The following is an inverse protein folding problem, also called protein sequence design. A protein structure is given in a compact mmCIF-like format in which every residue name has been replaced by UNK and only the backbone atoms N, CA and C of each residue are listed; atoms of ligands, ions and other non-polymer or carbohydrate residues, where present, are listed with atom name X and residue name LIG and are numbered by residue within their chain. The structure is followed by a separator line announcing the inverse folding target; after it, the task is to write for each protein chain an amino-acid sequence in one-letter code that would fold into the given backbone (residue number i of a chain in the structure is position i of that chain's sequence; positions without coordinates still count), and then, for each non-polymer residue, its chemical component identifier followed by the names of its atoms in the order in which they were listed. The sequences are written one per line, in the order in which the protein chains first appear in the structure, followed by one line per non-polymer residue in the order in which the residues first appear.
data_IF_783768091484
#
_entry.id   IF_783768091484
#
_cell.length_a   1.000
_cell.length_b   1.000
_cell.length_c   1.000
_cell.angle_alpha   90.00
_cell.angle_beta   90.00
_cell.angle_gamma   90.00
#
_symmetry.space_group_name_H-M   'P 1'
#
loop_
_entity.id
_entity.type
_entity.pdbx_description
1 polymer ?
#
# COMPACT_ATOMS: atom_id res chain seq x y z
N UNK A 1 24.88 -67.56 -11.22
CA UNK A 1 25.30 -67.78 -9.69
C UNK A 1 24.70 -67.18 -8.67
N UNK A 2 24.78 -65.70 -8.68
CA UNK A 2 23.72 -64.91 -7.25
C UNK A 2 22.80 -64.90 -7.39
N UNK A 3 22.01 -65.40 -8.21
CA UNK A 3 20.38 -65.87 -8.18
C UNK A 3 20.37 -67.45 -7.62
N UNK A 4 21.58 -68.41 -8.18
CA UNK A 4 21.70 -70.25 -7.71
C UNK A 4 22.31 -69.68 -6.64
N UNK A 5 22.75 -68.80 -5.60
CA UNK A 5 23.30 -68.65 -4.29
C UNK A 5 22.13 -68.65 -3.31
N UNK A 6 20.94 -68.02 -4.07
CA UNK A 6 19.75 -67.55 -3.26
C UNK A 6 19.24 -68.79 -2.88
N UNK A 7 18.96 -69.43 -4.54
CA UNK A 7 18.10 -70.90 -4.19
C UNK A 7 18.71 -71.94 -3.61
N UNK A 8 20.14 -72.21 -3.33
CA UNK A 8 20.92 -73.14 -2.52
C UNK A 8 20.94 -73.26 -1.43
N UNK A 9 20.95 -71.40 -0.80
CA UNK A 9 20.45 -71.17 0.31
C UNK A 9 19.38 -71.75 1.00
N UNK A 10 18.55 -71.34 0.36
CA UNK A 10 16.64 -72.06 0.73
C UNK A 10 17.08 -73.20 1.06
N UNK A 11 17.58 -73.95 0.33
CA UNK A 11 18.01 -75.85 0.22
C UNK A 11 18.78 -75.78 1.61
N UNK A 12 19.65 -74.77 2.20
CA UNK A 12 20.34 -75.05 3.15
C UNK A 12 21.94 -75.79 2.47
N UNK A 13 22.48 -75.62 1.37
CA UNK A 13 23.38 -76.11 0.90
C UNK A 13 24.23 -74.97 0.85
N UNK A 14 25.53 -75.98 1.24
CA UNK A 14 26.94 -75.19 1.23
C UNK A 14 27.57 -74.58 0.35
N UNK A 15 26.79 -75.17 -0.95
CA UNK A 15 27.09 -74.62 -2.46
C UNK A 15 26.92 -72.95 -2.71
N UNK A 16 26.26 -72.44 -1.84
CA UNK A 16 26.15 -71.06 -1.87
C UNK A 16 27.05 -69.98 -1.24
N UNK A 17 27.74 -70.98 -0.09
CA UNK A 17 29.43 -70.37 0.65
C UNK A 17 30.34 -70.14 -0.74
N UNK A 18 30.15 -71.70 -1.58
CA UNK A 18 31.26 -72.08 -2.53
C UNK A 18 30.52 -70.64 -3.66
N UNK A 19 29.48 -70.47 -4.15
CA UNK A 19 29.29 -69.86 -4.79
C UNK A 19 29.79 -67.95 -4.56
N UNK A 20 29.65 -67.40 -3.52
CA UNK A 20 29.83 -66.72 -3.01
C UNK A 20 31.19 -66.11 -3.09
N UNK A 21 32.15 -67.19 -2.64
CA UNK A 21 33.75 -67.53 -2.54
C UNK A 21 34.45 -66.73 -4.55
N UNK A 22 33.81 -67.73 -5.36
CA UNK A 22 33.91 -67.32 -6.81
C UNK A 22 33.46 -66.32 -7.48
N UNK A 23 32.63 -65.32 -6.96
CA UNK A 23 32.28 -64.06 -7.13
C UNK A 23 32.82 -63.01 -6.19
N UNK A 24 33.32 -63.10 -5.21
CA UNK A 24 34.27 -61.99 -4.21
C UNK A 24 34.11 -60.76 -4.77
N UNK A 25 35.26 -60.97 -5.60
CA UNK A 25 35.50 -60.03 -6.20
C UNK A 25 34.64 -59.12 -7.29
N UNK A 26 33.79 -59.91 -7.84
CA UNK A 26 33.03 -58.74 -8.88
C UNK A 26 31.43 -58.43 -8.24
N UNK A 27 31.34 -59.10 -6.85
CA UNK A 27 30.13 -58.76 -5.76
C UNK A 27 28.97 -58.04 -5.97
N UNK A 28 29.89 -56.63 -5.48
CA UNK A 28 29.11 -55.02 -5.58
C UNK A 28 28.79 -55.41 -6.95
N UNK A 29 29.10 -55.65 -7.87
CA UNK A 29 28.91 -55.45 -9.68
C UNK A 29 27.34 -56.26 -9.81
N UNK A 30 27.69 -57.32 -9.63
CA UNK A 30 26.33 -58.32 -9.33
C UNK A 30 25.31 -58.47 -8.80
N UNK A 31 25.57 -57.13 -7.74
CA UNK A 31 24.68 -57.11 -6.39
C UNK A 31 23.94 -55.96 -7.23
N UNK A 32 24.43 -54.69 -7.87
CA UNK A 32 23.93 -53.29 -8.93
C UNK A 32 23.56 -53.93 -10.36
N UNK A 33 23.71 -55.15 -11.19
CA UNK A 33 23.11 -55.67 -11.94
C UNK A 33 21.85 -56.08 -11.43
N UNK A 34 21.56 -57.45 -10.75
CA UNK A 34 20.71 -57.51 -10.18
C UNK A 34 19.36 -56.76 -9.74
N UNK A 35 19.71 -55.27 -8.87
CA UNK A 35 19.13 -54.03 -8.66
C UNK A 35 18.78 -53.75 -10.10
N UNK A 36 19.26 -53.47 -10.66
CA UNK A 36 19.19 -52.80 -12.34
C UNK A 36 18.20 -53.86 -12.88
N UNK A 37 18.27 -54.92 -13.39
CA UNK A 37 17.95 -55.99 -13.89
C UNK A 37 16.26 -55.81 -13.21
N UNK A 38 16.22 -55.85 -11.98
CA UNK A 38 14.80 -55.88 -11.30
C UNK A 38 13.68 -55.04 -11.74
N UNK A 39 14.35 -53.68 -11.85
CA UNK A 39 13.98 -52.61 -12.38
C UNK A 39 12.93 -52.77 -13.76
N UNK A 40 13.94 -53.09 -15.25
CA UNK A 40 13.12 -53.65 -16.14
C UNK A 40 12.08 -54.78 -16.24
N UNK A 41 12.66 -55.69 -15.55
CA UNK A 41 11.55 -57.13 -15.05
C UNK A 41 10.08 -56.41 -14.60
N UNK A 42 9.06 -57.24 -15.66
CA UNK A 42 7.35 -56.87 -15.27
C UNK A 42 7.17 -57.56 -14.58
N UNK A 43 7.65 -59.23 -14.47
CA UNK A 43 7.19 -60.55 -13.45
C UNK A 43 7.29 -60.04 -12.11
N UNK A 44 6.25 -60.02 -11.73
CA UNK A 44 6.48 -59.70 -9.61
C UNK A 44 7.51 -61.31 -9.13
N UNK A 45 7.29 -61.81 -9.80
CA UNK A 45 7.99 -63.34 -9.39
C UNK A 45 9.22 -63.19 -9.57
N UNK A 46 9.35 -62.91 -10.93
CA UNK A 46 11.12 -62.81 -11.08
C UNK A 46 11.88 -61.08 -10.34
N UNK A 47 10.97 -60.03 -10.12
CA UNK A 47 11.58 -59.31 -9.53
C UNK A 47 12.30 -59.40 -8.39
N UNK A 48 11.22 -60.32 -7.46
CA UNK A 48 10.67 -60.77 -6.13
C UNK A 48 13.00 -61.29 -5.86
N UNK A 49 12.60 -62.54 -7.19
CA UNK A 49 14.06 -63.34 -6.93
C UNK A 49 15.38 -62.46 -7.13
N UNK A 50 15.44 -60.98 -8.34
CA UNK A 50 16.21 -60.32 -8.21
C UNK A 50 16.47 -59.87 -7.16
N UNK A 51 15.70 -58.89 -6.52
CA UNK A 51 15.69 -58.01 -5.40
C UNK A 51 16.36 -58.61 -4.37
N UNK A 52 15.89 -59.98 -4.04
CA UNK A 52 16.11 -61.44 -2.97
C UNK A 52 17.84 -61.43 -3.16
N UNK A 53 18.07 -61.53 -4.17
CA UNK A 53 19.83 -62.10 -4.93
C UNK A 53 20.41 -60.41 -4.30
N UNK A 54 20.24 -59.85 -4.94
CA UNK A 54 20.56 -58.26 -4.40
C UNK A 54 20.82 -58.24 -3.03
N UNK A 55 19.53 -58.17 -2.05
CA UNK A 55 19.85 -58.65 -0.69
C UNK A 55 20.82 -59.43 0.49
N UNK A 56 20.50 -60.93 -0.56
CA UNK A 56 21.58 -61.22 0.21
C UNK A 56 22.88 -61.52 -0.40
N UNK A 57 23.56 -60.87 -1.57
CA UNK A 57 24.81 -60.10 -2.41
C UNK A 57 25.24 -59.28 -1.45
N UNK A 58 24.27 -58.28 -0.95
CA UNK A 58 24.39 -57.08 0.17
C UNK A 58 25.08 -57.34 1.32
N UNK A 59 24.04 -58.25 2.13
CA UNK A 59 24.66 -59.02 3.31
C UNK A 59 26.01 -59.69 3.66
N UNK A 60 26.77 -59.99 2.44
CA UNK A 60 27.91 -60.47 2.61
C UNK A 60 28.59 -59.08 2.29
N UNK A 61 28.52 -57.99 1.71
CA UNK A 61 29.28 -57.00 1.41
C UNK A 61 29.69 -56.27 2.88
N UNK A 62 31.03 -55.84 3.47
CA UNK A 62 31.02 -54.74 4.27
C UNK A 62 30.63 -53.89 4.17
N UNK A 63 31.20 -53.22 2.81
CA UNK A 63 31.19 -51.55 2.61
C UNK A 63 30.18 -51.44 1.59
N UNK A 64 28.89 -51.56 1.60
CA UNK A 64 27.85 -51.81 -0.13
C UNK A 64 27.03 -50.53 0.51
N UNK A 65 27.04 -48.77 -0.39
CA UNK A 65 26.04 -48.66 -0.41
C UNK A 65 24.70 -48.94 -0.72
N UNK A 66 23.58 -48.98 0.50
CA UNK A 66 22.54 -49.78 -0.28
C UNK A 66 21.51 -48.52 -0.87
N UNK A 67 21.86 -47.49 -1.19
CA UNK A 67 21.04 -46.12 -1.40
C UNK A 67 20.24 -46.92 -2.61
N UNK A 68 20.84 -47.26 -3.39
CA UNK A 68 20.33 -47.68 -4.80
C UNK A 68 19.20 -48.57 -4.98
N UNK A 69 20.03 -49.39 -3.73
CA UNK A 69 18.48 -50.82 -3.75
C UNK A 69 17.26 -50.70 -2.61
N UNK A 70 17.49 -49.08 -2.19
CA UNK A 70 15.94 -48.88 -1.55
C UNK A 70 15.52 -47.80 -2.35
N UNK A 71 15.82 -47.26 -2.97
CA UNK A 71 15.07 -46.24 -3.93
C UNK A 71 14.86 -47.17 -5.54
N UNK A 72 15.42 -48.10 -5.54
CA UNK A 72 15.01 -48.95 -6.67
C UNK A 72 13.61 -50.01 -6.15
N UNK A 73 13.46 -50.21 -4.66
CA UNK A 73 12.48 -50.91 -4.27
C UNK A 73 11.55 -50.18 -3.94
N UNK A 74 11.71 -48.77 -3.54
CA UNK A 74 10.73 -47.56 -3.77
C UNK A 74 9.99 -47.27 -5.14
N UNK A 75 10.31 -47.18 -6.08
CA UNK A 75 10.36 -47.37 -7.06
C UNK A 75 8.87 -48.14 -7.97
N UNK A 76 9.97 -49.40 -7.65
CA UNK A 76 9.45 -50.88 -8.13
C UNK A 76 7.80 -51.08 -7.15
N UNK A 77 7.64 -50.81 -6.39
CA UNK A 77 6.31 -50.41 -4.94
C UNK A 77 5.49 -49.39 -5.96
N UNK A 78 5.71 -48.42 -7.00
CA UNK A 78 4.61 -47.66 -6.69
C UNK A 78 4.65 -47.78 -8.26
N UNK A 79 5.38 -48.79 -9.36
CA UNK A 79 4.95 -49.21 -10.79
C UNK A 79 4.06 -50.64 -9.90
N UNK A 80 4.10 -51.38 -9.37
CA UNK A 80 3.49 -52.76 -8.99
C UNK A 80 1.91 -51.75 -8.94
N UNK A 81 1.61 -50.84 -7.71
CA UNK A 81 0.48 -50.26 -7.76
C UNK A 81 -0.21 -49.60 -8.88
N UNK A 82 0.53 -49.04 -9.84
CA UNK A 82 -0.05 -48.68 -11.20
C UNK A 82 -0.17 -49.49 -12.10
N UNK A 83 0.61 -50.66 -12.17
CA UNK A 83 0.62 -51.56 -13.25
C UNK A 83 -0.82 -53.19 -12.86
N UNK A 84 -1.32 -52.49 -11.58
CA UNK A 84 -2.83 -53.21 -11.23
C UNK A 84 -3.57 -53.23 -12.39
N UNK A 85 -4.03 -54.44 -12.46
CA UNK A 85 -5.54 -54.21 -13.31
C UNK A 85 -6.58 -53.13 -13.44
N UNK A 86 -6.69 -52.84 -12.18
CA UNK A 86 -7.92 -52.26 -11.96
C UNK A 86 -7.49 -50.46 -12.14
N UNK A 87 -5.71 -50.20 -12.19
CA UNK A 87 -5.34 -48.48 -12.19
C UNK A 87 -5.28 -49.30 -14.03
N UNK A 88 -4.55 -50.44 -15.17
CA UNK A 88 -4.40 -50.12 -16.07
C UNK A 88 -3.16 -48.91 -16.89
N UNK A 89 -2.16 -48.63 -15.74
CA UNK A 89 -1.01 -47.88 -16.04
C UNK A 89 0.10 -48.80 -16.49
N UNK A 90 0.19 -49.61 -17.57
CA UNK A 90 1.60 -50.68 -17.41
C UNK A 90 2.90 -49.86 -17.91
N UNK A 91 3.32 -48.53 -16.94
CA UNK A 91 4.49 -48.22 -17.10
C UNK A 91 5.95 -49.05 -16.92
N UNK A 92 6.74 -48.78 -17.67
CA UNK A 92 8.18 -49.22 -17.72
C UNK A 92 9.00 -48.61 -16.97
N UNK A 93 10.14 -49.50 -16.46
CA UNK A 93 10.87 -48.51 -15.25
C UNK A 93 11.63 -47.37 -16.04
N UNK A 94 12.03 -47.39 -17.53
CA UNK A 94 12.57 -46.12 -18.11
C UNK A 94 11.41 -44.89 -18.30
N UNK A 95 10.34 -45.32 -18.80
CA UNK A 95 9.17 -44.43 -18.71
C UNK A 95 8.94 -43.89 -17.47
N UNK A 96 8.56 -44.63 -16.34
CA UNK A 96 8.66 -44.19 -14.99
C UNK A 96 9.88 -42.93 -14.98
N UNK A 97 11.03 -43.35 -15.12
CA UNK A 97 12.13 -42.28 -14.72
C UNK A 97 11.94 -41.47 -15.34
N UNK A 98 11.57 -41.17 -16.87
CA UNK A 98 11.12 -40.37 -17.90
C UNK A 98 9.86 -39.30 -17.91
N UNK A 99 8.74 -40.10 -16.77
CA UNK A 99 7.86 -39.40 -16.44
C UNK A 99 7.96 -38.02 -15.08
N UNK A 100 8.67 -38.59 -14.29
CA UNK A 100 9.16 -37.54 -13.12
C UNK A 100 7.81 -38.38 -12.19
N UNK A 101 8.14 -38.10 -10.70
CA UNK A 101 7.14 -38.60 -9.66
C UNK A 101 5.52 -37.54 -9.99
N UNK A 102 6.47 -36.02 -10.06
CA UNK A 102 5.10 -35.39 -10.12
C UNK A 102 4.12 -35.50 -11.34
N UNK A 103 5.21 -35.47 -13.02
CA UNK A 103 4.54 -36.08 -14.09
C UNK A 103 3.09 -37.34 -13.87
N UNK A 104 3.72 -38.30 -12.83
CA UNK A 104 3.01 -39.42 -12.74
C UNK A 104 1.52 -39.11 -11.62
N UNK A 105 2.00 -38.11 -10.47
CA UNK A 105 0.50 -37.61 -9.83
C UNK A 105 -0.28 -36.70 -10.84
N UNK A 106 0.23 -35.96 -11.84
CA UNK A 106 -0.77 -35.03 -12.69
C UNK A 106 -1.63 -36.07 -13.94
N UNK A 107 -0.87 -37.76 -14.36
CA UNK A 107 -1.66 -38.64 -15.09
C UNK A 107 -2.79 -39.44 -14.36
N UNK A 108 -2.38 -38.89 -12.87
CA UNK A 108 -3.27 -40.06 -11.79
C UNK A 108 -4.54 -38.97 -11.77
N UNK A 109 -4.19 -38.01 -11.45
CA UNK A 109 -4.86 -36.82 -11.40
C UNK A 109 -6.04 -36.78 -12.78
N UNK A 110 -6.05 -36.83 -13.99
CA UNK A 110 -6.34 -36.69 -14.86
C UNK A 110 -7.13 -38.01 -15.04
N UNK A 111 -7.04 -39.08 -15.06
CA UNK A 111 -7.88 -40.25 -15.03
C UNK A 111 -8.52 -40.07 -13.76
N UNK A 112 -8.71 -38.86 -12.84
CA UNK A 112 -9.31 -39.43 -11.24
C UNK A 112 -8.78 -40.30 -10.35
N UNK A 113 -7.82 -40.96 -10.50
CA UNK A 113 -7.93 -41.81 -9.26
C UNK A 113 -6.44 -41.29 -8.75
N UNK A 114 -7.48 -40.30 -7.34
CA UNK A 114 -6.81 -39.57 -6.63
C UNK A 114 -6.61 -40.57 -5.25
N UNK A 115 -7.16 -41.19 -4.86
CA UNK A 115 -7.29 -42.03 -3.81
C UNK A 115 -5.23 -43.10 -4.24
N UNK A 116 -4.99 -43.39 -5.41
CA UNK A 116 -3.71 -43.92 -5.77
C UNK A 116 -2.52 -42.88 -5.58
N UNK A 117 -3.06 -41.66 -6.38
CA UNK A 117 -2.10 -40.25 -5.66
C UNK A 117 -1.95 -39.68 -4.95
N UNK A 118 -3.03 -39.78 -3.73
CA UNK A 118 -2.47 -39.75 -2.19
C UNK A 118 -1.60 -40.43 -1.91
N UNK A 119 -1.86 -41.43 -1.53
CA UNK A 119 -0.53 -42.97 -1.08
C UNK A 119 0.29 -42.97 -1.63
N UNK A 120 0.89 -42.74 -3.01
CA UNK A 120 1.75 -42.37 -3.93
C UNK A 120 2.28 -40.90 -3.60
N UNK A 121 1.74 -39.92 -3.51
CA UNK A 121 2.44 -38.70 -3.31
C UNK A 121 2.94 -38.76 -1.65
N UNK A 122 2.15 -39.56 -0.32
CA UNK A 122 2.21 -39.70 0.63
C UNK A 122 3.71 -40.20 1.19
N UNK A 123 3.40 -41.49 0.12
CA UNK A 123 5.01 -42.51 0.00
C UNK A 123 6.15 -41.96 -0.54
N UNK A 124 5.64 -41.19 -1.25
CA UNK A 124 7.29 -40.22 -2.03
C UNK A 124 7.65 -39.00 -1.64
N UNK A 125 6.81 -38.85 -0.04
CA UNK A 125 6.90 -37.40 0.34
C UNK A 125 6.95 -36.17 -0.34
N UNK A 126 5.82 -35.97 -1.84
CA UNK A 126 5.82 -35.35 -2.51
C UNK A 126 4.54 -34.37 -2.11
N UNK A 127 3.88 -33.18 -2.06
CA UNK A 127 3.00 -32.20 -1.64
C UNK A 127 1.51 -32.75 -2.25
N UNK A 128 0.57 -32.86 -1.92
CA UNK A 128 -0.71 -33.46 -2.23
C UNK A 128 -1.62 -32.22 -2.22
N UNK A 129 -1.19 -31.35 -2.41
CA UNK A 129 -2.21 -29.78 -2.50
C UNK A 129 -2.87 -29.98 -3.62
N UNK A 130 -1.97 -30.13 -4.77
CA UNK A 130 -3.14 -30.33 -6.12
C UNK A 130 -4.17 -31.27 -6.24
N UNK A 131 -3.85 -32.45 -5.62
CA UNK A 131 -4.44 -33.68 -6.04
C UNK A 131 -5.58 -33.15 -5.18
N UNK A 132 -5.72 -32.86 -3.87
CA UNK A 132 -6.84 -32.16 -3.35
C UNK A 132 -7.62 -30.90 -3.87
N UNK A 133 -7.10 -30.43 -4.37
CA UNK A 133 -7.55 -28.69 -5.22
C UNK A 133 -8.40 -29.76 -6.80
N UNK A 134 -7.64 -30.04 -7.36
CA UNK A 134 -8.56 -30.98 -8.06
C UNK A 134 -9.83 -32.01 -7.88
N UNK A 135 -9.44 -32.63 -6.97
CA UNK A 135 -10.44 -33.54 -6.70
C UNK A 135 -12.04 -32.58 -6.33
N UNK A 136 -11.34 -31.47 -5.56
CA UNK A 136 -12.86 -30.47 -4.87
C UNK A 136 -13.19 -29.85 -6.36
N UNK A 137 -12.05 -29.30 -6.90
CA UNK A 137 -12.93 -28.38 -8.65
C UNK A 137 -13.67 -30.35 -9.27
N UNK A 138 -13.23 -30.70 -9.36
CA UNK A 138 -14.22 -31.89 -10.12
C UNK A 138 -15.26 -32.06 -9.09
N UNK A 139 -15.21 -32.46 -7.86
CA UNK A 139 -16.43 -32.24 -7.05
C UNK A 139 -17.58 -31.10 -7.19
N UNK A 140 -17.27 -30.05 -7.64
CA UNK A 140 -17.86 -28.62 -7.75
C UNK A 140 -18.82 -28.89 -8.86
N UNK A 141 -17.61 -29.46 -10.21
CA UNK A 141 -18.55 -29.56 -11.57
C UNK A 141 -19.29 -31.01 -11.74
N UNK A 142 -19.20 -31.82 -11.35
CA UNK A 142 -20.15 -33.13 -11.30
C UNK A 142 -21.30 -32.76 -10.42
N UNK A 143 -21.39 -32.08 -8.93
CA UNK A 143 -22.40 -32.02 -8.05
C UNK A 143 -23.71 -31.16 -8.42
N UNK A 144 -24.48 -32.48 -8.20
CA UNK A 144 -26.24 -31.31 -8.49
C UNK A 144 -26.61 -30.88 -7.17
N UNK A 145 -26.06 -31.40 -5.94
CA UNK A 145 -26.69 -30.63 -4.63
C UNK A 145 -26.26 -29.55 -4.77
N UNK A 146 -27.19 -29.05 -3.68
CA UNK A 146 -26.97 -27.88 -3.08
C UNK A 146 -25.56 -27.44 -2.47
N UNK A 147 -25.73 -25.51 -2.70
CA UNK A 147 -24.39 -25.55 -2.61
C UNK A 147 -23.77 -25.44 -1.02
N UNK A 148 -24.48 -25.66 0.32
CA UNK A 148 -24.06 -25.63 1.58
C UNK A 148 -23.52 -26.64 1.69
N UNK A 149 -24.29 -27.47 0.89
CA UNK A 149 -23.78 -29.36 0.85
C UNK A 149 -22.40 -29.43 0.61
N UNK A 150 -21.81 -28.86 -0.40
CA UNK A 150 -21.20 -29.20 -1.39
C UNK A 150 -19.85 -28.49 -0.83
N UNK A 151 -19.94 -27.18 0.06
CA UNK A 151 -18.82 -26.16 0.81
C UNK A 151 -18.76 -27.01 1.60
N UNK A 152 -19.52 -27.46 2.26
CA UNK A 152 -19.38 -27.90 4.00
C UNK A 152 -18.71 -29.45 3.66
N UNK A 153 -18.84 -29.99 2.38
CA UNK A 153 -18.45 -31.47 2.20
C UNK A 153 -17.19 -30.79 1.93
N UNK A 154 -16.45 -30.18 1.31
CA UNK A 154 -15.19 -30.05 0.70
C UNK A 154 -14.46 -29.35 1.37
N UNK A 155 -14.83 -28.52 2.43
CA UNK A 155 -13.90 -28.11 3.99
C UNK A 155 -13.90 -28.63 4.96
N UNK A 156 -14.78 -29.71 5.18
CA UNK A 156 -14.44 -30.65 6.05
C UNK A 156 -13.34 -32.10 5.74
N UNK A 157 -13.14 -31.65 4.47
CA UNK A 157 -12.18 -32.81 3.16
C UNK A 157 -10.83 -32.79 3.77
N UNK A 158 -10.96 -31.04 3.78
CA UNK A 158 -9.68 -30.21 3.24
C UNK A 158 -9.22 -29.73 4.22
N UNK A 159 -10.17 -29.32 5.75
CA UNK A 159 -9.79 -29.23 6.92
C UNK A 159 -8.15 -29.65 7.48
N UNK A 160 -7.38 -29.04 8.17
CA UNK A 160 -6.30 -29.12 8.53
C UNK A 160 -4.85 -29.67 8.01
N UNK A 161 -5.29 -29.50 6.10
CA UNK A 161 -4.46 -29.73 5.02
C UNK A 161 -3.48 -28.34 4.37
N UNK A 162 -2.41 -28.30 4.81
CA UNK A 162 -1.70 -27.52 4.59
C UNK A 162 -1.69 -26.97 2.74
N UNK A 163 -1.48 -25.75 2.16
CA UNK A 163 -1.39 -25.76 1.41
C UNK A 163 -1.90 -25.38 0.14
N UNK A 164 -3.23 -25.52 0.42
CA UNK A 164 -4.78 -25.49 -0.43
C UNK A 164 -4.91 -24.41 -0.73
N UNK A 165 -5.16 -24.05 -1.85
CA UNK A 165 -5.88 -22.89 -2.48
C UNK A 165 -7.66 -23.16 -2.84
N UNK A 166 -7.75 -22.33 -2.16
CA UNK A 166 -9.69 -22.21 -2.20
C UNK A 166 -9.81 -21.43 -3.56
N UNK A 167 -8.97 -20.75 -3.91
CA UNK A 167 -9.05 -19.99 -4.57
C UNK A 167 -9.48 -21.01 -6.52
N UNK A 168 -8.42 -21.39 -6.40
CA UNK A 168 -8.58 -22.99 -7.56
C UNK A 168 -10.01 -22.72 -7.60
N UNK A 169 -10.82 -23.42 -6.67
CA UNK A 169 -11.82 -24.20 -6.30
C UNK A 169 -13.12 -23.06 -6.58
N UNK A 170 -12.87 -22.06 -6.06
CA UNK A 170 -13.54 -20.85 -5.94
C UNK A 170 -13.81 -20.61 -7.71
N UNK A 171 -13.07 -20.75 -8.22
CA UNK A 171 -12.95 -20.10 -9.56
C UNK A 171 -13.56 -21.36 -10.88
N UNK A 172 -13.55 -22.26 -10.18
CA UNK A 172 -14.14 -23.66 -10.93
C UNK A 172 -15.49 -23.74 -10.77
N UNK A 173 -15.99 -23.26 -9.37
CA UNK A 173 -17.47 -23.25 -9.14
C UNK A 173 -17.90 -21.93 -10.05
N UNK A 174 -17.26 -20.62 -10.05
CA UNK A 174 -17.82 -19.57 -10.42
C UNK A 174 -18.06 -19.86 -12.03
N UNK A 175 -16.80 -20.97 -12.97
CA UNK A 175 -16.81 -21.02 -14.22
C UNK A 175 -18.10 -22.05 -14.45
N UNK A 176 -18.44 -22.86 -13.31
CA UNK A 176 -19.97 -23.36 -13.81
C UNK A 176 -21.13 -22.57 -13.43
N UNK A 177 -21.31 -20.88 -13.09
CA UNK A 177 -22.14 -20.43 -12.81
C UNK A 177 -22.42 -20.77 -11.33
N UNK A 178 -21.83 -21.25 -10.09
CA UNK A 178 -22.44 -21.26 -9.10
C UNK A 178 -21.51 -20.24 -8.26
N UNK A 179 -21.97 -19.05 -8.57
CA UNK A 179 -21.34 -17.78 -7.67
C UNK A 179 -21.53 -17.70 -6.40
N UNK A 180 -22.58 -17.99 -5.82
CA UNK A 180 -22.89 -18.15 -4.20
C UNK A 180 -21.48 -19.45 -3.48
N UNK A 181 -21.60 -20.45 -4.52
CA UNK A 181 -20.88 -21.43 -4.14
C UNK A 181 -19.39 -21.03 -3.70
N UNK A 182 -19.28 -20.11 -5.00
CA UNK A 182 -17.46 -19.95 -5.11
C UNK A 182 -17.34 -18.72 -4.24
N UNK A 183 -18.30 -17.73 -3.73
CA UNK A 183 -18.12 -16.76 -2.80
C UNK A 183 -18.10 -17.23 -1.26
N UNK A 184 -18.95 -18.50 -0.83
CA UNK A 184 -18.91 -19.20 0.07
C UNK A 184 -17.40 -19.95 0.79
N UNK A 185 -16.57 -20.73 -0.75
CA UNK A 185 -15.40 -21.56 -0.38
C UNK A 185 -14.39 -19.82 -1.06
N UNK A 186 -15.06 -18.77 -0.87
CA UNK A 186 -13.48 -18.30 -0.89
C UNK A 186 -13.25 -17.74 0.60
N UNK A 187 -14.10 -18.02 1.51
CA UNK A 187 -14.40 -17.19 2.78
C UNK A 187 -13.24 -18.27 3.32
N UNK A 188 -12.92 -19.31 2.81
CA UNK A 188 -12.07 -19.86 3.52
C UNK A 188 -10.51 -20.26 2.79
N UNK A 189 -10.19 -19.72 2.08
CA UNK A 189 -9.23 -18.86 1.53
C UNK A 189 -8.56 -18.03 2.38
N UNK A 190 -7.19 -18.22 3.25
CA UNK A 190 -7.02 -17.00 4.03
C UNK A 190 -5.81 -16.29 3.63
N UNK A 191 -5.74 -15.93 2.32
CA UNK A 191 -4.85 -15.64 1.50
C UNK A 191 -5.61 -13.87 0.75
N UNK A 192 -5.85 -12.79 1.44
CA UNK A 192 -6.72 -12.06 0.77
C UNK A 192 -6.07 -11.17 -0.63
N UNK A 193 -5.03 -11.41 -1.05
CA UNK A 193 -4.34 -10.91 -2.71
C UNK A 193 -4.72 -12.41 -3.28
N UNK A 194 -5.24 -13.43 -2.94
CA UNK A 194 -5.97 -14.22 -4.03
C UNK A 194 -7.87 -14.36 -3.67
N UNK A 195 -7.80 -13.53 -2.74
CA UNK A 195 -9.51 -13.81 -2.57
C UNK A 195 -9.71 -12.20 -3.26
N UNK A 196 -9.53 -11.39 -3.39
CA UNK A 196 -9.59 -10.13 -3.62
C UNK A 196 -10.19 -9.96 -4.91
N UNK A 197 -8.94 -10.19 -6.03
CA UNK A 197 -9.09 -10.37 -7.33
C UNK A 197 -10.17 -10.91 -8.18
N UNK A 198 -10.71 -12.41 -7.28
CA UNK A 198 -11.46 -13.18 -7.67
C UNK A 198 -12.87 -12.84 -7.04
N UNK A 199 -13.21 -12.19 -6.39
CA UNK A 199 -14.17 -11.08 -5.89
C UNK A 199 -14.42 -10.12 -6.80
N UNK A 200 -13.53 -9.45 -7.23
CA UNK A 200 -13.88 -8.47 -8.42
C UNK A 200 -14.22 -8.88 -9.28
N UNK A 201 -13.83 -10.30 -10.20
CA UNK A 201 -14.05 -10.62 -11.37
C UNK A 201 -15.65 -11.36 -11.53
N UNK A 202 -15.94 -11.19 -9.93
CA UNK A 202 -17.29 -12.29 -10.02
C UNK A 202 -18.41 -11.02 -9.66
N UNK A 203 -17.93 -9.64 -9.61
CA UNK A 203 -18.65 -8.19 -9.33
C UNK A 203 -19.30 -8.42 -7.76
N UNK A 204 -18.63 -8.65 -7.26
CA UNK A 204 -19.01 -8.79 -5.75
C UNK A 204 -18.18 -7.50 -5.27
N UNK A 205 -18.31 -6.22 -5.72
CA UNK A 205 -17.37 -5.57 -5.22
C UNK A 205 -17.31 -4.63 -3.82
N UNK A 206 -18.66 -5.29 -3.15
CA UNK A 206 -18.80 -4.26 -1.91
C UNK A 206 -17.66 -5.60 -1.07
N UNK A 207 -17.54 -6.48 -1.26
CA UNK A 207 -17.28 -7.49 -0.33
C UNK A 207 -15.61 -7.53 -0.42
N UNK A 208 -15.81 -7.74 -2.24
CA UNK A 208 -13.90 -7.41 -2.27
C UNK A 208 -13.12 -6.41 -1.73
N UNK A 209 -13.99 -5.11 -1.53
CA UNK A 209 -13.53 -4.19 -0.19
C UNK A 209 -13.33 -4.28 1.15
N UNK A 210 -14.31 -5.25 1.40
CA UNK A 210 -14.71 -5.43 2.61
C UNK A 210 -12.98 -6.35 3.34
N UNK A 211 -13.05 -7.05 2.35
CA UNK A 211 -11.60 -8.36 2.18
C UNK A 211 -10.53 -7.63 2.02
N UNK A 212 -10.28 -6.69 1.40
CA UNK A 212 -9.37 -6.05 1.49
C UNK A 212 -8.96 -5.43 2.49
N UNK A 213 -9.98 -4.50 3.29
CA UNK A 213 -9.86 -3.97 4.69
C UNK A 213 -9.51 -4.53 5.22
N UNK A 214 -10.00 -5.48 5.97
CA UNK A 214 -9.89 -6.72 6.70
C UNK A 214 -8.53 -7.28 6.68
N UNK A 215 -7.82 -7.58 5.60
CA UNK A 215 -6.38 -7.73 5.49
C UNK A 215 -5.57 -6.77 6.02
N UNK A 216 -5.74 -5.55 6.42
CA UNK A 216 -4.57 -4.66 6.44
C UNK A 216 -3.43 -4.35 5.64
N UNK A 217 -3.80 -4.65 4.19
CA UNK A 217 -2.84 -4.01 3.15
C UNK A 217 -2.88 -3.08 2.11
N UNK A 218 -2.56 -2.19 2.29
CA UNK A 218 -2.97 -0.94 1.99
C UNK A 218 -2.68 -0.90 0.52
N UNK A 219 -2.00 -1.63 -0.02
CA UNK A 219 -2.18 -1.83 -1.72
C UNK A 219 -2.70 -2.48 -2.25
N UNK A 220 -3.27 -3.40 -1.70
CA UNK A 220 -4.72 -4.37 -2.06
C UNK A 220 -6.05 -3.33 -1.81
N UNK A 221 -5.86 -2.54 -1.40
CA UNK A 221 -7.24 -1.43 -1.08
C UNK A 221 -6.76 -0.77 -1.79
N UNK A 222 -5.91 -0.04 -1.80
CA UNK A 222 -5.77 0.63 -3.42
C UNK A 222 -5.82 0.02 -4.83
N UNK A 223 -5.24 -1.13 -5.13
CA UNK A 223 -5.74 -1.48 -5.92
C UNK A 223 -7.56 -2.16 -6.38
N UNK A 224 -8.10 -2.33 -5.28
CA UNK A 224 -9.27 -2.25 -5.38
C UNK A 224 -9.66 -0.99 -5.33
N UNK A 225 -9.66 0.18 -4.58
CA UNK A 225 -10.16 1.66 -5.11
C UNK A 225 -9.87 2.15 -6.52
N UNK A 226 -9.11 1.56 -6.96
CA UNK A 226 -8.69 1.89 -8.73
C UNK A 226 -9.34 1.54 -9.59
N UNK A 227 -9.77 -0.04 -9.20
CA UNK A 227 -10.58 -0.48 -9.86
C UNK A 227 -11.90 -0.28 -9.75
N UNK A 228 -12.52 0.03 -8.57
CA UNK A 228 -13.59 0.39 -8.44
C UNK A 228 -14.14 1.93 -8.84
N UNK A 229 -13.39 3.16 -8.73
CA UNK A 229 -13.02 4.31 -9.83
C UNK A 229 -13.42 4.00 -10.96
N UNK A 230 -12.57 3.46 -11.51
CA UNK A 230 -12.64 2.97 -13.27
C UNK A 230 -14.34 2.27 -13.88
N UNK A 231 -14.64 1.46 -12.59
CA UNK A 231 -16.05 0.58 -13.24
C UNK A 231 -17.32 1.88 -12.71
N UNK A 232 -17.25 2.35 -11.83
CA UNK A 232 -18.22 2.69 -10.92
C UNK A 232 -18.43 4.27 -11.69
N UNK A 233 -19.78 4.86 -11.42
CA UNK A 233 -19.78 5.79 -11.58
C UNK A 233 -19.22 6.67 -10.15
N UNK A 234 -18.76 7.72 -10.36
CA UNK A 234 -18.17 8.83 -8.96
C UNK A 234 -19.25 8.65 -7.90
N UNK A 235 -20.49 8.90 -7.93
CA UNK A 235 -21.29 8.84 -6.93
C UNK A 235 -21.74 7.47 -6.54
N UNK A 236 -21.62 6.52 -6.71
CA UNK A 236 -21.50 5.47 -6.88
C UNK A 236 -20.38 4.94 -5.77
N UNK A 237 -19.19 5.09 -6.16
CA UNK A 237 -17.94 5.15 -6.00
C UNK A 237 -17.94 5.70 -4.47
N UNK A 238 -18.08 6.96 -4.46
CA UNK A 238 -18.68 7.59 -3.18
C UNK A 238 -19.27 6.83 -1.95
N UNK A 239 -19.83 6.95 -2.50
CA UNK A 239 -21.07 6.04 -1.79
C UNK A 239 -21.15 5.13 -0.67
N UNK A 240 -20.06 4.42 -1.37
CA UNK A 240 -19.36 2.99 -0.90
C UNK A 240 -18.42 2.94 -0.21
N UNK A 241 -17.42 3.95 -0.60
CA UNK A 241 -16.55 4.34 0.10
C UNK A 241 -16.64 5.47 1.42
N UNK A 242 -17.40 5.93 1.69
CA UNK A 242 -17.93 6.43 2.70
C UNK A 242 -18.31 5.62 3.77
N UNK A 243 -19.11 4.90 3.53
CA UNK A 243 -19.69 3.72 4.77
C UNK A 243 -18.30 2.80 5.26
N UNK A 244 -17.02 3.41 4.25
CA UNK A 244 -15.77 2.73 5.17
C UNK A 244 -14.52 3.34 5.62
N UNK A 245 -14.29 4.42 6.68
CA UNK A 245 -13.37 5.39 7.02
C UNK A 245 -12.04 4.90 6.48
N UNK A 246 -11.53 3.37 6.51
CA UNK A 246 -10.29 3.18 6.17
C UNK A 246 -9.81 3.38 4.76
N UNK A 247 -10.87 3.21 3.65
CA UNK A 247 -11.28 3.29 2.03
C UNK A 247 -11.17 5.25 1.83
N UNK A 248 -11.97 5.89 2.66
CA UNK A 248 -12.24 6.94 2.59
C UNK A 248 -10.63 8.01 2.39
N UNK A 249 -10.28 7.57 4.30
CA UNK A 249 -9.36 7.98 4.33
C UNK A 249 -8.25 7.91 3.19
N UNK A 250 -7.80 6.56 2.57
CA UNK A 250 -6.51 6.29 1.37
C UNK A 250 -7.25 7.27 0.23
N UNK A 251 -8.55 7.20 -0.35
CA UNK A 251 -8.79 8.15 -1.51
C UNK A 251 -8.56 9.68 -1.17
N UNK A 252 -8.90 9.96 0.08
CA UNK A 252 -8.46 11.69 0.01
C UNK A 252 -7.03 12.00 0.52
N UNK A 253 -5.52 10.57 0.94
CA UNK A 253 -4.61 10.75 0.91
C UNK A 253 -3.97 10.46 -0.50
N UNK A 254 -4.48 9.93 -1.43
CA UNK A 254 -4.22 9.53 -3.02
C UNK A 254 -4.62 11.03 -3.69
N UNK A 255 -5.57 11.71 -3.58
CA UNK A 255 -6.54 12.41 -4.26
C UNK A 255 -5.26 14.03 -3.68
N UNK A 256 -5.54 14.09 -2.90
CA UNK A 256 -4.58 15.12 -2.05
C UNK A 256 -3.13 15.42 -3.00
N UNK A 257 -2.55 14.27 -3.88
CA UNK A 257 -1.22 14.62 -4.05
C UNK A 257 -1.42 14.12 -6.01
N UNK A 258 -2.16 13.61 -6.36
CA UNK A 258 -2.70 13.67 -7.86
C UNK A 258 -4.25 14.30 -8.10
N UNK A 259 -5.15 14.38 -7.65
CA UNK A 259 -6.20 14.30 -8.46
C UNK A 259 -7.20 15.22 -7.25
N UNK A 260 -6.52 16.79 -7.50
CA UNK A 260 -7.58 17.60 -6.72
C UNK A 260 -8.71 17.52 -7.02
N UNK A 261 -9.29 17.64 -8.55
CA UNK A 261 -10.74 17.95 -8.80
C UNK A 261 -11.20 16.12 -8.37
N UNK A 262 -11.19 15.25 -7.76
CA UNK A 262 -11.80 14.27 -6.92
C UNK A 262 -12.04 14.06 -6.01
N UNK A 263 -10.90 15.37 -5.27
CA UNK A 263 -10.86 15.52 -3.61
C UNK A 263 -11.80 16.79 -3.45
N UNK A 264 -12.14 17.47 -4.20
CA UNK A 264 -13.41 18.69 -4.31
C UNK A 264 -14.90 17.87 -4.68
N UNK A 265 -15.08 16.84 -5.36
CA UNK A 265 -16.14 16.15 -5.90
C UNK A 265 -16.80 15.27 -4.45
N UNK A 266 -15.63 14.58 -4.10
CA UNK A 266 -15.74 13.73 -2.31
C UNK A 266 -16.17 14.49 -1.50
N UNK A 267 -15.60 16.00 -1.24
CA UNK A 267 -16.12 16.82 0.11
C UNK A 267 -17.16 17.69 -0.50
N UNK A 268 -17.68 18.03 -1.86
CA UNK A 268 -19.12 18.18 -1.97
C UNK A 268 -20.18 17.24 -1.57
N UNK A 269 -19.55 16.34 -2.35
CA UNK A 269 -20.70 14.98 -1.83
C UNK A 269 -21.08 14.10 -0.58
N UNK A 270 -19.64 14.79 0.09
CA UNK A 270 -20.02 14.51 1.36
C UNK A 270 -20.24 15.56 2.68
N UNK A 271 -20.93 16.89 1.97
CA UNK A 271 -20.72 17.95 2.75
C UNK A 271 -20.48 18.30 3.45
N UNK A 272 -19.14 18.42 3.12
CA UNK A 272 -17.73 18.86 4.03
C UNK A 272 -17.61 19.85 3.42
N UNK A 273 -17.93 21.48 3.91
CA UNK A 273 -17.51 22.58 2.72
C UNK A 273 -16.62 23.44 3.64
N UNK A 274 -16.03 22.84 4.78
CA UNK A 274 -14.76 23.44 5.16
C UNK A 274 -13.27 22.79 4.31
N UNK A 275 -13.96 21.55 4.04
CA UNK A 275 -12.20 21.36 3.96
C UNK A 275 -12.22 21.63 2.16
N UNK A 276 -13.43 20.89 1.49
CA UNK A 276 -13.60 21.78 -0.32
C UNK A 276 -13.24 23.33 -0.09
N UNK A 277 -13.00 23.92 0.98
CA UNK A 277 -12.78 25.61 1.15
C UNK A 277 -11.35 25.67 1.32
N UNK A 278 -10.82 24.73 2.27
CA UNK A 278 -9.28 24.65 2.68
C UNK A 278 -9.12 23.83 1.07
N UNK A 279 -9.15 23.01 0.08
CA UNK A 279 -8.38 22.83 -0.95
C UNK A 279 -8.35 24.12 -1.58
N UNK A 280 -9.79 24.78 -2.71
CA UNK A 280 -9.62 25.84 -2.54
C UNK A 280 -8.61 27.46 -2.31
N UNK A 281 -8.01 27.21 -0.98
CA UNK A 281 -7.33 27.91 -0.53
C UNK A 281 -6.40 27.79 -0.89
N UNK A 282 -5.63 26.30 -0.70
CA UNK A 282 -4.18 25.68 -1.07
C UNK A 282 -4.01 26.09 -2.36
N UNK A 283 -4.80 25.65 -3.39
CA UNK A 283 -4.69 26.03 -4.64
C UNK A 283 -4.55 27.47 -5.00
N UNK A 284 -5.15 28.33 -4.32
CA UNK A 284 -5.30 29.85 -4.81
C UNK A 284 -4.14 30.62 -4.52
N UNK A 285 -3.03 29.29 -3.21
CA UNK A 285 -1.76 29.94 -2.73
C UNK A 285 -0.88 29.22 -4.25
N UNK A 286 -0.87 28.65 -4.61
CA UNK A 286 -0.25 28.04 -5.88
C UNK A 286 -0.35 28.48 -6.97
N UNK A 287 -1.38 29.52 -7.53
CA UNK A 287 -1.89 30.03 -8.83
C UNK A 287 -1.07 30.99 -8.24
N UNK A 288 -0.47 31.36 -9.87
CA UNK A 288 0.61 32.94 -10.26
C UNK A 288 -0.25 33.65 -11.02
N UNK A 289 -1.63 33.51 -11.33
CA UNK A 289 -2.78 34.16 -12.10
C UNK A 289 -3.56 34.88 -10.73
N UNK A 290 -3.37 36.00 -10.70
CA UNK A 290 -4.12 37.23 -9.35
C UNK A 290 -5.83 36.78 -10.26
N UNK A 291 -6.72 36.29 -11.13
CA UNK A 291 -7.50 36.65 -11.49
C UNK A 291 -8.03 35.21 -10.72
N UNK A 292 -7.74 34.11 -11.21
CA UNK A 292 -8.05 32.91 -10.51
C UNK A 292 -7.76 32.88 -9.17
N UNK A 293 -6.73 33.35 -8.73
CA UNK A 293 -6.61 33.17 -7.47
C UNK A 293 -7.71 33.97 -6.53
N UNK A 294 -8.56 35.07 -6.90
CA UNK A 294 -9.05 35.80 -6.90
C UNK A 294 -10.41 35.19 -6.60
N UNK A 295 -10.43 34.80 -7.71
CA UNK A 295 -11.47 33.49 -8.06
C UNK A 295 -12.02 32.70 -6.88
N UNK A 296 -11.02 31.42 -6.85
CA UNK A 296 -10.56 30.57 -5.99
C UNK A 296 -11.13 31.44 -4.44
N UNK A 297 -10.55 32.01 -4.05
CA UNK A 297 -10.59 32.75 -2.44
C UNK A 297 -11.89 33.09 -2.84
N UNK A 298 -12.86 33.74 -3.49
CA UNK A 298 -14.32 33.84 -3.61
C UNK A 298 -15.06 32.72 -3.37
N UNK A 299 -15.00 31.92 -4.49
CA UNK A 299 -15.46 30.50 -3.92
C UNK A 299 -15.28 29.67 -2.64
N UNK A 300 -14.16 29.98 -1.72
CA UNK A 300 -13.80 29.27 -0.87
C UNK A 300 -14.69 30.44 0.49
N UNK A 301 -14.66 31.47 0.28
CA UNK A 301 -15.51 32.76 0.94
C UNK A 301 -17.17 32.14 0.93
N UNK A 302 -17.61 31.84 -0.29
CA UNK A 302 -18.37 31.31 -0.17
C UNK A 302 -19.01 29.92 0.60
N UNK A 303 -18.15 28.57 0.21
CA UNK A 303 -18.72 27.98 0.78
C UNK A 303 -18.31 27.56 2.55
N UNK A 304 -17.56 28.76 2.82
CA UNK A 304 -17.81 29.05 4.44
C UNK A 304 -18.79 30.05 4.81
N UNK A 305 -19.66 30.35 3.87
CA UNK A 305 -20.92 31.06 3.82
C UNK A 305 -22.04 31.00 5.01
N UNK A 306 -22.11 29.71 4.67
CA UNK A 306 -23.32 28.99 5.36
C UNK A 306 -23.29 28.17 6.46
N UNK A 307 -21.79 28.28 6.99
CA UNK A 307 -21.54 27.84 8.45
C UNK A 307 -21.86 28.88 9.84
N UNK A 308 -22.24 28.35 10.64
CA UNK A 308 -22.66 29.57 11.88
C UNK A 308 -21.57 29.46 12.98
N UNK A 309 -19.94 28.81 12.86
CA UNK A 309 -19.34 28.11 13.57
C UNK A 309 -18.92 29.44 13.65
N UNK A 310 -18.42 30.13 15.02
CA UNK A 310 -17.67 30.86 15.37
C UNK A 310 -16.61 31.39 14.36
N UNK A 311 -15.64 30.68 14.34
CA UNK A 311 -14.35 30.14 13.54
C UNK A 311 -14.36 30.03 12.43
N UNK A 312 -15.28 29.69 11.63
CA UNK A 312 -15.71 29.46 10.36
C UNK A 312 -16.07 31.07 9.80
N UNK A 313 -17.05 31.45 10.69
CA UNK A 313 -17.24 32.82 10.31
C UNK A 313 -15.46 33.55 10.12
N UNK A 314 -14.87 33.34 11.50
CA UNK A 314 -13.58 34.33 11.29
C UNK A 314 -12.77 34.39 9.98
N UNK A 315 -12.61 33.10 9.87
CA UNK A 315 -12.21 32.17 8.31
C UNK A 315 -12.73 33.01 7.17
N UNK A 316 -13.91 32.63 7.34
CA UNK A 316 -14.56 33.63 6.62
C UNK A 316 -14.36 35.00 6.00
N UNK A 317 -14.25 35.79 6.85
CA UNK A 317 -14.17 36.99 7.23
C UNK A 317 -12.37 37.15 6.57
N UNK A 318 -11.64 36.20 7.05
CA UNK A 318 -9.82 36.70 7.02
C UNK A 318 -10.00 36.20 5.30
N UNK A 319 -10.65 35.71 4.36
CA UNK A 319 -10.63 35.21 3.41
C UNK A 319 -10.93 36.43 2.51
N UNK A 320 -12.10 36.55 2.91
CA UNK A 320 -12.89 37.98 2.54
C UNK A 320 -11.57 39.14 2.17
N UNK A 321 -10.98 39.22 3.90
CA UNK A 321 -10.07 40.61 3.76
C UNK A 321 -8.79 40.28 2.36
N UNK A 322 -8.34 39.01 2.49
CA UNK A 322 -7.64 38.37 1.42
C UNK A 322 -7.59 38.97 0.26
N UNK A 323 -8.67 38.68 0.15
CA UNK A 323 -9.30 38.98 -1.58
C UNK A 323 -9.61 40.33 -1.69
N UNK A 324 -9.75 40.99 -0.96
CA UNK A 324 -9.65 42.80 -1.01
C UNK A 324 -8.09 43.20 -1.03
N UNK A 325 -7.41 42.28 -0.29
CA UNK A 325 -5.91 43.25 -0.08
C UNK A 325 -5.23 42.82 -1.44
N UNK A 326 -5.20 41.70 -2.02
CA UNK A 326 -4.68 41.08 -2.88
C UNK A 326 -5.18 42.49 -3.87
N UNK A 327 -6.90 42.72 -4.57
CA UNK A 327 -7.17 43.88 -5.48
C UNK A 327 -6.54 45.18 -5.21
N UNK A 328 -6.61 45.44 -3.95
CA UNK A 328 -6.09 46.54 -3.53
C UNK A 328 -4.33 46.67 -4.17
N UNK A 329 -3.79 46.20 -3.71
CA UNK A 329 -2.35 45.66 -3.77
C UNK A 329 -1.62 45.78 -5.60
N UNK A 330 -3.20 44.41 -6.55
CA UNK A 330 -2.69 44.57 -8.01
C UNK A 330 -3.14 46.09 -8.53
N UNK A 331 -4.07 46.93 -8.15
CA UNK A 331 -4.71 48.00 -8.29
C UNK A 331 -3.47 48.84 -8.07
N UNK A 332 -2.37 48.99 -6.99
CA UNK A 332 -1.37 49.72 -6.22
C UNK A 332 -0.04 49.56 -7.43
N UNK A 333 -0.23 48.26 -7.93
CA UNK A 333 0.81 47.50 -8.62
C UNK A 333 1.18 48.57 -10.37
N UNK A 334 -0.58 48.48 -10.61
CA UNK A 334 -0.64 49.15 -11.94
C UNK A 334 -0.70 50.48 -11.91
N UNK A 335 -0.95 51.21 -10.92
CA UNK A 335 -0.88 52.65 -10.73
C UNK A 335 -0.05 53.16 -10.38
N UNK A 336 1.31 52.35 -9.78
CA UNK A 336 2.75 52.79 -9.33
C UNK A 336 3.63 51.86 -10.15
N UNK A 337 4.03 52.70 -11.17
CA UNK A 337 4.52 51.53 -12.10
C UNK A 337 5.97 51.30 -11.80
N UNK A 338 6.83 52.25 -10.93
CA UNK A 338 8.15 52.42 -10.60
C UNK A 338 8.51 51.24 -9.48
N UNK A 339 8.45 50.07 -10.01
CA UNK A 339 9.47 49.13 -9.21
C UNK A 339 9.50 48.87 -8.07
N UNK A 340 7.94 48.50 -7.39
CA UNK A 340 7.99 48.27 -6.06
C UNK A 340 6.78 47.09 -6.06
N UNK A 341 6.87 45.81 -6.38
CA UNK A 341 5.82 44.63 -5.78
C UNK A 341 5.17 44.72 -4.48
N UNK A 342 3.79 45.36 -4.68
CA UNK A 342 3.18 45.15 -3.68
C UNK A 342 2.54 44.30 -3.28
N UNK A 343 2.15 43.31 -4.64
CA UNK A 343 1.22 41.60 -4.80
C UNK A 343 1.98 40.58 -3.68
N UNK A 344 1.03 40.08 -2.78
CA UNK A 344 1.77 39.36 -2.13
C UNK A 344 2.15 39.49 -0.76
N UNK A 345 2.31 40.84 -0.56
CA UNK A 345 2.87 41.30 0.91
C UNK A 345 1.85 40.89 1.89
N UNK A 346 2.00 41.24 3.11
CA UNK A 346 1.34 41.29 4.43
C UNK A 346 0.34 43.12 4.19
N UNK A 347 -0.54 42.90 4.89
CA UNK A 347 -1.19 44.67 4.93
C UNK A 347 -0.53 45.55 5.25
N UNK A 348 0.50 45.09 6.95
CA UNK A 348 0.87 46.06 7.31
C UNK A 348 2.49 46.13 6.80
N UNK A 349 3.26 45.59 5.47
CA UNK A 349 4.44 45.47 5.19
C UNK A 349 3.67 46.19 3.93
N UNK A 350 2.55 46.44 3.06
CA UNK A 350 1.92 47.44 1.68
C UNK A 350 1.91 48.16 2.62
N UNK A 351 1.01 48.72 4.02
CA UNK A 351 1.47 50.19 4.37
C UNK A 351 2.97 50.89 4.70
N UNK A 352 3.66 50.06 5.53
CA UNK A 352 5.11 49.98 5.29
C UNK A 352 5.95 50.80 4.09
N UNK A 353 5.53 49.84 2.54
CA UNK A 353 6.46 50.57 1.98
C UNK A 353 5.54 51.65 0.97
N UNK A 354 4.41 51.93 1.44
CA UNK A 354 3.84 52.86 0.85
C UNK A 354 4.14 54.21 1.51
N UNK A 355 4.50 54.14 2.33
CA UNK A 355 4.74 55.50 3.20
C UNK A 355 6.61 55.62 2.92
N UNK A 356 6.74 54.48 2.71
CA UNK A 356 8.67 54.22 2.62
C UNK A 356 8.52 55.02 1.20
N UNK A 357 7.74 54.74 0.27
CA UNK A 357 8.13 55.25 -0.85
C UNK A 357 7.11 56.76 -1.26
N UNK A 358 6.63 57.59 -0.13
CA UNK A 358 6.14 58.54 -0.16
C UNK A 358 4.67 58.97 -0.47
N UNK A 359 3.91 57.69 -0.57
CA UNK A 359 2.49 57.56 -0.78
C UNK A 359 1.93 57.61 0.77
N UNK A 360 2.17 58.71 1.35
CA UNK A 360 0.95 59.06 2.71
C UNK A 360 -0.32 58.84 2.57
N UNK A 361 -0.82 59.84 1.37
CA UNK A 361 -2.07 59.67 1.22
C UNK A 361 -2.67 57.97 0.85
N UNK A 362 -2.38 56.94 0.09
CA UNK A 362 -2.98 55.73 -0.18
C UNK A 362 -2.33 55.06 0.97
N UNK A 363 -1.29 55.23 1.69
CA UNK A 363 -1.49 54.41 3.10
C UNK A 363 -2.31 55.38 3.85
N UNK A 364 -2.65 56.10 4.02
CA UNK A 364 -4.48 56.30 5.00
C UNK A 364 -5.63 56.04 4.45
N UNK A 365 -5.55 55.78 3.31
CA UNK A 365 -6.55 55.00 2.33
C UNK A 365 -6.80 53.58 2.65
N UNK A 366 -5.62 53.03 2.37
CA UNK A 366 -5.85 51.11 3.10
C UNK A 366 -6.26 51.20 4.77
N UNK A 367 -5.30 52.21 5.05
CA UNK A 367 -5.62 52.40 6.73
C UNK A 367 -6.85 52.37 6.70
N UNK A 368 -7.87 53.04 6.54
CA UNK A 368 -9.22 53.34 6.22
C UNK A 368 -10.34 52.18 5.50
N UNK A 369 -9.56 51.67 5.14
CA UNK A 369 -10.37 50.12 4.68
C UNK A 369 -10.24 49.29 4.64
N UNK A 370 -9.03 48.80 5.42
CA UNK A 370 -9.05 47.42 6.00
C UNK A 370 -8.78 47.73 7.92
N UNK A 371 -9.17 48.82 8.23
CA UNK A 371 -9.33 49.05 9.69
C UNK A 371 -8.15 48.43 10.19
N UNK A 372 -7.08 49.33 10.05
CA UNK A 372 -5.88 48.81 10.76
C UNK A 372 -6.05 49.76 12.21
N UNK A 373 -5.42 49.33 13.11
CA UNK A 373 -5.53 49.75 14.23
C UNK A 373 -4.69 51.06 14.30
N UNK A 374 -4.86 52.34 14.76
CA UNK A 374 -4.15 53.36 14.95
C UNK A 374 -3.15 53.43 15.43
N UNK A 375 -2.45 52.57 16.79
CA UNK A 375 -1.09 52.35 17.45
C UNK A 375 -0.49 51.89 16.12
N UNK A 376 -1.29 50.81 15.68
CA UNK A 376 -0.08 49.94 14.42
C UNK A 376 0.07 50.65 13.37
N UNK A 377 -1.06 51.51 12.83
CA UNK A 377 -0.40 52.44 11.14
C UNK A 377 0.15 53.81 12.19
N UNK A 378 0.15 53.85 12.90
CA UNK A 378 1.45 55.19 13.94
C UNK A 378 2.89 54.49 13.63
N UNK A 379 3.04 53.31 14.38
CA UNK A 379 4.02 52.53 14.10
C UNK A 379 4.85 51.81 12.98
N UNK A 380 4.44 51.58 12.27
CA UNK A 380 4.36 51.49 10.70
C UNK A 380 4.98 52.71 9.83
N UNK A 381 4.59 54.20 9.79
CA UNK A 381 4.15 55.27 9.66
C UNK A 381 5.97 55.58 10.36
N UNK A 382 6.13 55.31 11.63
CA UNK A 382 7.35 55.63 11.99
C UNK A 382 8.90 54.84 11.66
N UNK A 383 8.68 53.52 11.45
CA UNK A 383 9.67 53.18 11.16
C UNK A 383 9.99 53.28 9.58
N UNK A 384 8.57 53.49 8.73
CA UNK A 384 8.96 53.80 6.95
C UNK A 384 9.54 54.59 7.21
N UNK A 385 9.31 56.16 7.99
CA UNK A 385 9.94 57.17 7.78
C UNK A 385 11.57 57.52 8.09
N UNK A 386 11.88 56.98 9.39
CA UNK A 386 12.94 56.50 10.20
C UNK A 386 13.32 55.33 8.99
N UNK A 387 13.49 55.15 8.32
CA UNK A 387 14.27 53.98 6.93
C UNK A 387 14.05 54.88 5.86
N UNK A 388 13.40 55.62 5.92
CA UNK A 388 13.63 56.67 4.65
C UNK A 388 14.53 57.80 4.68
N UNK A 389 14.77 58.13 6.12
CA UNK A 389 15.51 59.37 6.54
C UNK A 389 14.81 60.38 6.83
N UNK A 390 13.65 60.75 6.37
CA UNK A 390 12.71 61.60 6.26
C UNK A 390 12.22 62.65 7.57
N UNK A 391 13.58 63.47 8.01
CA UNK A 391 13.61 63.48 9.27
C UNK A 391 12.35 65.43 9.38
N UNK A 392 11.58 65.71 8.30
CA UNK A 392 10.77 66.80 8.54
C UNK A 392 9.44 65.93 8.86
N UNK A 393 8.95 65.18 8.35
CA UNK A 393 8.08 64.34 8.61
C UNK A 393 7.58 63.88 10.09
N UNK A 394 9.01 63.45 10.48
CA UNK A 394 8.95 62.83 11.85
C UNK A 394 9.20 63.85 13.42
N UNK A 395 9.85 65.36 12.58
CA UNK A 395 9.19 66.41 13.39
C UNK A 395 7.61 66.71 13.53
N UNK A 396 7.22 66.85 12.57
CA UNK A 396 5.81 67.57 12.31
C UNK A 396 4.97 66.28 13.30
N UNK A 397 4.94 64.86 12.97
CA UNK A 397 4.78 64.39 13.93
C UNK A 397 4.51 64.03 15.32
N UNK A 398 6.14 64.43 15.91
CA UNK A 398 6.31 64.94 16.70
C UNK A 398 5.80 65.80 17.11
N UNK A 399 5.33 67.16 16.88
CA UNK A 399 3.99 68.65 17.40
C UNK A 399 3.27 67.93 17.96
N UNK A 400 2.76 66.59 17.22
CA UNK A 400 1.27 66.77 17.20
C UNK A 400 0.66 66.39 18.82
N UNK A 401 -0.01 67.11 19.48
CA UNK A 401 -0.69 67.32 20.73
C UNK A 401 -1.20 66.13 21.18
N UNK A 402 -1.51 65.36 20.65
CA UNK A 402 -2.38 63.95 20.66
C UNK A 402 -1.55 62.95 19.68
N UNK A 403 -0.76 61.94 20.57
CA UNK A 403 0.28 61.06 19.87
C UNK A 403 -0.52 59.49 20.43
N UNK A 404 -0.90 58.92 19.36
CA UNK A 404 -1.68 57.69 19.79
C UNK A 404 -0.77 56.39 20.60
N UNK A 405 0.37 56.50 20.45
CA UNK A 405 1.70 55.67 20.82
C UNK A 405 2.29 56.18 22.01
N UNK A 406 2.08 57.32 22.54
CA UNK A 406 2.82 57.84 24.33
C UNK A 406 3.91 58.27 24.03
N UNK A 407 4.64 58.51 25.22
CA UNK A 407 5.28 59.33 25.90
C UNK A 407 6.54 58.80 25.22
N UNK A 408 6.76 57.28 25.75
CA UNK A 408 8.01 57.01 25.17
C UNK A 408 8.70 56.88 23.78
N UNK A 409 7.67 57.04 22.92
CA UNK A 409 7.85 56.58 21.62
C UNK A 409 8.84 58.60 21.11
N UNK A 410 7.95 58.60 21.78
CA UNK A 410 8.35 60.39 21.25
C UNK A 410 9.49 61.16 21.43
N UNK A 411 9.99 60.94 23.06
CA UNK A 411 11.01 60.58 23.73
C UNK A 411 12.78 60.22 22.47
N UNK A 412 12.04 58.56 22.01
CA UNK A 412 12.73 57.75 21.29
C UNK A 412 13.38 58.51 19.98
N UNK A 413 12.07 58.92 19.49
CA UNK A 413 12.35 59.49 18.38
C UNK A 413 13.67 60.77 18.51
N UNK A 414 13.07 61.98 19.33
CA UNK A 414 13.57 63.18 19.39
C UNK A 414 15.09 62.79 20.23
N UNK A 415 15.37 61.33 20.78
CA UNK A 415 16.44 61.00 20.69
C UNK A 415 17.42 60.98 20.21
N UNK A 416 17.12 59.83 18.89
CA UNK A 416 17.74 59.66 17.63
C UNK A 416 17.60 60.98 16.99
N UNK A 417 16.63 61.82 17.03
CA UNK A 417 16.95 62.94 15.91
C UNK A 417 18.59 63.87 16.36
N UNK A 418 18.53 63.88 18.22
CA UNK A 418 19.56 64.97 18.39
C UNK A 418 20.72 64.13 18.43
N UNK A 419 20.94 62.64 18.98
CA UNK A 419 22.59 61.98 18.38
C UNK A 419 22.58 61.61 16.99
N UNK A 420 21.79 62.12 16.13
CA UNK A 420 22.71 62.00 14.97
C UNK A 420 23.04 63.62 14.38
N UNK A 421 22.42 64.60 14.72
CA UNK A 421 22.81 66.18 14.68
C UNK A 421 24.08 66.39 15.54
N UNK A 422 24.27 65.66 16.65
CA UNK A 422 25.74 65.85 17.27
C UNK A 422 26.56 64.61 17.01
N UNK A 423 27.26 64.49 16.05
CA UNK A 423 28.72 63.62 15.64
C UNK A 423 29.18 62.82 16.20
N UNK A 424 28.44 61.69 17.06
CA UNK A 424 28.45 60.55 18.13
C UNK A 424 27.58 59.43 17.99
N UNK A 425 28.37 58.62 16.67
CA UNK A 425 27.63 57.77 16.28
C UNK A 425 28.25 56.05 16.76
N UNK A 426 27.97 56.06 17.88
CA UNK A 426 28.90 54.66 18.38
C UNK A 426 28.17 53.86 19.09
N UNK A 427 27.01 54.54 19.96
CA UNK A 427 26.47 53.85 21.39
C UNK A 427 24.64 52.88 21.07
N UNK A 428 24.32 53.48 20.32
CA UNK A 428 22.82 53.39 20.08
C UNK A 428 22.46 51.42 19.21
N UNK A 429 23.46 50.77 18.92
CA UNK A 429 23.05 49.96 17.89
C UNK A 429 23.15 48.75 18.77
N UNK A 430 23.49 48.79 19.78
CA UNK A 430 23.39 47.52 21.27
C UNK A 430 22.03 47.16 21.52
N UNK A 431 21.10 48.15 21.76
CA UNK A 431 19.75 48.50 22.20
C UNK A 431 19.05 47.92 22.12
N UNK A 432 18.98 48.68 20.70
CA UNK A 432 18.18 48.05 19.75
C UNK A 432 17.80 46.52 18.70
N UNK A 433 18.61 46.02 19.51
CA UNK A 433 18.75 44.44 18.96
C UNK A 433 17.99 43.74 20.25
N UNK A 434 18.04 44.08 21.71
CA UNK A 434 17.05 43.27 22.56
C UNK A 434 15.73 43.64 22.74
N UNK A 435 15.19 44.74 21.79
CA UNK A 435 13.59 44.70 21.58
C UNK A 435 12.78 44.26 20.58
N UNK A 436 13.69 43.57 19.77
CA UNK A 436 13.27 42.76 18.46
C UNK A 436 13.49 41.11 19.27
N UNK A 437 13.36 41.15 20.02
CA UNK A 437 13.47 39.32 21.10
C UNK A 437 12.30 39.23 21.93
N UNK A 438 11.40 40.50 22.59
CA UNK A 438 10.46 40.79 23.64
C UNK A 438 8.86 40.72 22.52
N UNK A 439 8.83 41.70 21.70
CA UNK A 439 7.73 41.58 20.74
C UNK A 439 7.50 40.62 19.99
N UNK A 440 8.35 39.68 19.15
CA UNK A 440 8.03 38.69 17.95
C UNK A 440 7.57 37.52 19.05
N UNK A 441 8.06 37.33 20.30
CA UNK A 441 7.70 35.62 20.85
C UNK A 441 5.71 35.74 21.83
N UNK A 442 5.12 37.31 21.47
CA UNK A 442 3.68 36.98 21.88
C UNK A 442 2.90 37.27 20.84
N UNK A 443 3.11 36.76 19.26
CA UNK A 443 2.59 37.35 18.09
C UNK A 443 2.97 35.83 17.67
N UNK A 444 3.94 34.64 17.84
CA UNK A 444 4.47 33.24 17.44
C UNK A 444 3.41 32.54 18.21
N UNK A 445 3.03 32.80 19.81
CA UNK A 445 2.46 31.86 20.44
C UNK A 445 0.77 32.32 20.26
N UNK A 446 -0.13 32.28 19.28
CA UNK A 446 -1.36 32.16 18.90
C UNK A 446 -1.63 31.44 17.38
N UNK A 447 -0.66 31.15 16.29
CA UNK A 447 -0.08 30.71 14.82
C UNK A 447 0.43 29.33 15.15
N UNK A 448 0.05 28.16 15.77
CA UNK A 448 0.17 26.44 15.82
C UNK A 448 -0.58 26.04 14.74
N UNK A 449 -0.18 25.51 13.95
CA UNK A 449 -1.27 24.37 13.37
C UNK A 449 -0.57 23.06 13.69
N UNK A 450 -2.11 22.35 14.64
CA UNK A 450 -1.82 20.81 14.61
C UNK A 450 -1.00 20.43 13.10
N UNK A 451 0.14 19.77 13.21
CA UNK A 451 0.42 18.95 12.73
C UNK A 451 1.02 17.59 13.71
N UNK A 452 0.08 16.77 13.73
CA UNK A 452 0.59 15.45 14.32
C UNK A 452 2.24 14.49 13.20
N UNK A 453 2.68 14.29 13.94
CA UNK A 453 3.94 13.41 13.00
C UNK A 453 3.09 12.03 12.84
#
# INVERSE_FOLDING_TARGET
MLLDSVDQLEKKSPKADENIQRIRSSLPSAVDTCIKAAGHEFDAYWQKRLLKAASFGKSVLELYNSDEFVEMTEKLRVLKALRDYKIGLPLSYEQYLRLTPEGLIERLISRHEYLLAIRISEYLQIPADKIYVHWASQKVKVSTVDDEAVCKLIVQRLDGKPGISFEVIAQAAYDEGRSHLATQLLNHEPRAGKQVPLLLNMEEDELALDKAIESGDDDLVNYVLLHLKSKLPLASFFRMINTRPMASALVETAARGKDIELLKDLFYQDDRPIDGANVLLSEALRDADLTRQTEKLHLASRLLSDSKEPTVVLNQKLVTEASQLLKAQDALDKDLADHSEFLGLSLNETVYRLVRGGYGKRAHKIQSEFKVPEKTFWWLRLRALVAKRDWGELEEIAKLKKSPIGWEVRQSIILNYWNRRSHKTAFLQRDFGCWKHKTCFRIRAQVHPLVPC
#
